data_IF_449248212111
#
_entry.id   IF_449248212111
#
_cell.length_a   1.000
_cell.length_b   1.000
_cell.length_c   1.000
_cell.angle_alpha   90.00
_cell.angle_beta   90.00
_cell.angle_gamma   90.00
#
_symmetry.space_group_name_H-M   'P 1'
#
loop_
_entity.id
_entity.type
_entity.pdbx_description
1 polymer ?
#
# COMPACT_ATOMS: atom_id res chain seq x y z
N UNK A 1 0.15 6.48 -9.74
CA UNK A 1 -0.48 5.38 -8.54
C UNK A 1 0.98 5.45 -6.88
N UNK A 2 0.69 5.08 -6.19
CA UNK A 2 1.76 4.65 -5.00
C UNK A 2 1.89 3.17 -4.59
N UNK A 3 3.03 2.88 -4.54
CA UNK A 3 3.15 1.53 -3.63
C UNK A 3 4.03 1.66 -2.59
N UNK A 4 3.17 1.11 -1.77
CA UNK A 4 3.66 1.10 0.39
C UNK A 4 3.65 -0.70 0.59
N UNK A 5 4.65 -0.50 0.52
CA UNK A 5 5.59 -2.02 1.28
C UNK A 5 4.97 -1.97 3.14
N UNK A 6 4.25 -2.84 3.56
CA UNK A 6 4.12 -3.04 4.42
C UNK A 6 5.24 -4.44 5.63
N UNK A 7 5.57 -3.95 6.69
CA UNK A 7 6.34 -5.07 7.14
C UNK A 7 5.56 -5.57 8.60
N UNK A 8 5.66 -6.68 9.21
CA UNK A 8 5.77 -7.36 10.10
C UNK A 8 7.22 -6.99 11.57
N UNK A 9 7.12 -6.11 12.26
CA UNK A 9 8.01 -5.52 12.93
C UNK A 9 8.06 -5.86 14.55
N UNK A 10 9.51 -6.51 15.01
CA UNK A 10 9.25 -6.48 16.46
C UNK A 10 9.57 -4.99 17.46
N UNK A 11 9.26 -5.33 18.93
CA UNK A 11 9.71 -4.12 19.38
C UNK A 11 10.59 -3.23 19.25
N UNK A 12 11.64 -3.63 18.47
CA UNK A 12 12.86 -2.84 18.24
C UNK A 12 12.90 -1.99 16.63
N UNK A 13 11.28 -2.49 15.66
CA UNK A 13 11.42 -2.23 14.34
C UNK A 13 12.11 -3.02 13.27
N UNK A 14 12.63 -3.87 13.87
CA UNK A 14 13.31 -5.13 13.06
C UNK A 14 12.46 -5.72 12.21
N UNK A 15 12.46 -6.13 11.52
CA UNK A 15 11.73 -7.11 9.84
C UNK A 15 11.53 -8.39 11.26
N UNK A 16 10.64 -8.98 11.07
CA UNK A 16 10.58 -10.74 11.55
C UNK A 16 10.31 -11.24 10.57
N UNK A 17 11.61 -12.10 10.11
CA UNK A 17 11.88 -12.64 8.84
C UNK A 17 10.88 -14.08 8.50
N UNK A 18 10.44 -14.74 10.02
CA UNK A 18 8.76 -15.34 9.73
C UNK A 18 8.17 -14.94 9.89
N UNK A 19 7.75 -13.78 10.02
CA UNK A 19 6.20 -13.31 10.15
C UNK A 19 5.27 -13.36 8.66
N UNK A 20 4.10 -14.06 9.26
CA UNK A 20 3.39 -14.39 7.87
C UNK A 20 1.84 -13.82 8.53
N UNK A 21 1.53 -12.82 9.38
CA UNK A 21 0.59 -12.22 9.69
C UNK A 21 -0.80 -12.31 8.72
N UNK A 22 -2.03 -12.24 8.98
CA UNK A 22 -2.78 -11.97 7.73
C UNK A 22 -3.37 -10.19 8.38
N UNK A 23 -2.46 -9.67 7.32
CA UNK A 23 -3.01 -8.15 7.29
C UNK A 23 -4.17 -7.83 6.46
N UNK A 24 -5.07 -7.06 7.12
CA UNK A 24 -6.09 -6.01 6.80
C UNK A 24 -6.41 -4.98 6.61
N UNK A 25 -6.95 -4.15 5.31
CA UNK A 25 -6.18 -2.76 5.24
C UNK A 25 -7.49 -1.94 4.36
N UNK A 26 -7.92 -0.92 5.13
CA UNK A 26 -8.83 -0.11 4.98
C UNK A 26 -8.66 1.48 4.14
N UNK A 27 -8.93 1.89 3.09
CA UNK A 27 -8.04 3.22 1.99
C UNK A 27 -9.60 3.81 2.23
N UNK A 28 -8.78 5.50 2.26
CA UNK A 28 -9.67 6.70 2.37
C UNK A 28 -9.48 7.10 0.89
N UNK A 29 -9.88 8.28 0.11
CA UNK A 29 -9.22 9.19 -1.30
C UNK A 29 -9.27 8.38 -2.29
N UNK A 30 -9.24 7.32 -2.28
CA UNK A 30 -9.00 5.94 -3.06
C UNK A 30 -9.22 5.23 -3.26
N UNK A 31 -8.76 3.63 -4.09
CA UNK A 31 -8.50 2.46 -3.75
C UNK A 31 -7.39 1.59 -3.84
N UNK A 32 -7.74 0.36 -3.44
CA UNK A 32 -6.29 -0.45 -3.79
C UNK A 32 -6.27 -1.18 -5.02
N UNK A 33 -5.76 -1.47 -6.07
CA UNK A 33 -5.69 -1.92 -6.76
C UNK A 33 -5.20 -3.50 -7.05
N UNK A 34 -3.88 -3.65 -6.05
CA UNK A 34 -3.66 -5.02 -5.90
C UNK A 34 -2.72 -5.14 -4.76
N UNK A 35 -2.82 -6.26 -3.91
CA UNK A 35 -2.15 -6.49 -2.76
C UNK A 35 -1.11 -7.80 -3.32
N UNK A 36 0.16 -7.85 -3.05
CA UNK A 36 1.13 -8.78 -3.07
C UNK A 36 1.77 -9.43 -2.13
N UNK A 37 2.77 -10.31 -1.91
CA UNK A 37 3.24 -10.54 -0.74
C UNK A 37 5.00 -11.43 -1.20
N UNK A 38 4.80 -11.45 -2.84
CA UNK A 38 5.61 -12.50 -3.51
C UNK A 38 5.84 -13.76 -3.07
N UNK A 39 5.26 -14.56 -2.72
CA UNK A 39 4.78 -16.22 -2.52
C UNK A 39 4.48 -16.60 -3.34
N UNK A 40 5.21 -17.69 -4.08
CA UNK A 40 4.57 -18.53 -4.99
C UNK A 40 3.44 -19.54 -4.91
N UNK A 41 3.23 -19.44 -3.68
CA UNK A 41 2.73 -20.78 -2.87
C UNK A 41 0.64 -19.77 -2.51
N UNK A 42 0.96 -18.58 -2.65
CA UNK A 42 -0.04 -17.54 -2.40
C UNK A 42 -1.07 -17.64 -3.45
N UNK A 43 -2.52 -18.23 -3.27
CA UNK A 43 -3.57 -18.11 -4.93
C UNK A 43 -4.74 -17.05 -4.10
N UNK A 44 -4.42 -16.63 -3.18
CA UNK A 44 -5.49 -15.15 -2.58
C UNK A 44 -5.49 -14.23 -4.25
N UNK A 45 -6.37 -13.68 -4.13
CA UNK A 45 -6.89 -12.73 -5.55
C UNK A 45 -6.29 -11.82 -4.76
N UNK A 46 -4.98 -10.99 -6.20
CA UNK A 46 -4.78 -9.69 -5.95
C UNK A 46 -5.52 -8.21 -5.72
N UNK A 47 -6.81 -9.05 -5.88
CA UNK A 47 -7.93 -7.97 -5.74
C UNK A 47 -8.07 -8.16 -4.43
N UNK A 48 -7.63 -7.89 -3.10
CA UNK A 48 -8.41 -8.00 -2.07
C UNK A 48 -8.23 -7.17 -1.08
N UNK A 49 -8.96 -6.91 0.00
CA UNK A 49 -8.90 -6.29 1.31
C UNK A 49 -7.88 -6.64 2.59
N UNK A 50 -6.81 -7.83 1.98
CA UNK A 50 -6.16 -8.44 2.52
C UNK A 50 -5.43 -9.30 2.12
N UNK A 51 -4.21 -9.31 2.69
CA UNK A 51 -2.93 -9.91 2.56
C UNK A 51 -2.21 -10.90 3.64
N UNK A 52 -1.43 -11.93 3.50
CA UNK A 52 -0.49 -12.38 4.68
C UNK A 52 0.88 -11.98 3.55
N UNK A 53 1.70 -11.46 5.39
CA UNK A 53 2.64 -11.22 4.85
C UNK A 53 3.51 -12.69 4.43
N UNK A 54 4.77 -12.52 3.93
CA UNK A 54 5.56 -13.33 3.45
C UNK A 54 6.98 -12.80 3.76
N UNK A 55 7.90 -13.70 4.89
CA UNK A 55 9.23 -12.76 5.28
C UNK A 55 8.91 -11.84 6.01
N UNK A 56 7.93 -11.51 6.32
CA UNK A 56 7.21 -10.22 7.17
C UNK A 56 6.95 -8.94 6.48
N UNK A 57 6.43 -9.32 4.89
CA UNK A 57 6.61 -8.24 4.33
C UNK A 57 5.25 -8.56 3.54
N UNK A 58 4.72 -7.05 2.56
CA UNK A 58 3.94 -7.44 1.66
C UNK A 58 3.78 -5.82 0.85
N UNK A 59 3.30 -5.92 -0.05
CA UNK A 59 3.19 -4.87 -1.18
C UNK A 59 1.63 -4.30 -1.10
N UNK A 60 1.10 -2.95 -0.92
CA UNK A 60 0.36 -2.73 -1.34
C UNK A 60 0.44 -1.83 -2.66
N UNK A 61 -0.28 -1.30 -3.32
CA UNK A 61 -0.72 -0.72 -4.81
C UNK A 61 -2.12 0.01 -4.52
N UNK A 62 -1.55 1.29 -4.82
CA UNK A 62 -3.26 2.16 -4.54
C UNK A 62 -3.29 3.11 -5.53
N UNK A 63 -4.07 3.43 -6.02
CA UNK A 63 -4.47 4.09 -6.97
C UNK A 63 -5.52 5.50 -6.13
N UNK A 64 -5.37 7.02 -6.03
CA UNK A 64 -5.89 8.01 -5.94
C UNK A 64 -7.41 8.14 -6.59
N UNK A 65 -7.55 8.38 -6.11
CA UNK A 65 -9.45 8.57 -6.62
C UNK A 65 -9.62 10.11 -7.50
N UNK A 66 -9.00 11.03 -6.78
CA UNK A 66 -9.11 12.47 -6.51
C UNK A 66 -8.28 13.55 -6.30
N UNK A 67 -7.60 14.46 -6.61
CA UNK A 67 -6.42 15.10 -5.32
C UNK A 67 -7.30 15.27 -3.97
N UNK A 68 -6.04 15.48 -3.60
CA UNK A 68 -6.25 15.43 -2.01
C UNK A 68 -5.99 14.69 -1.20
N UNK A 69 -6.10 13.92 -0.30
CA UNK A 69 -5.61 13.07 0.96
C UNK A 69 -5.72 11.79 0.26
N UNK A 70 -4.73 10.53 -0.16
CA UNK A 70 -4.85 9.11 0.58
C UNK A 70 -4.51 8.27 1.04
N UNK A 71 -5.36 7.97 2.20
CA UNK A 71 -4.83 6.99 3.54
C UNK A 71 -4.64 6.16 3.47
N UNK A 72 -3.93 5.42 3.98
CA UNK A 72 -4.09 3.68 4.05
C UNK A 72 -3.79 3.07 5.64
N UNK A 73 -4.87 2.59 6.22
CA UNK A 73 -4.54 1.78 7.12
C UNK A 73 -4.57 0.41 7.47
N UNK A 74 -3.64 -0.30 8.11
CA UNK A 74 -3.42 -1.36 8.06
C UNK A 74 -3.71 -2.14 9.76
N UNK A 75 -4.22 -3.63 9.70
CA UNK A 75 -4.12 -4.20 10.97
C UNK A 75 -4.01 -5.81 10.82
N UNK A 76 -3.85 -6.12 12.03
CA UNK A 76 -3.69 -7.90 12.06
C UNK A 76 -3.65 -8.02 13.76
N UNK A 77 -4.04 -9.11 13.81
CA UNK A 77 -4.34 -9.58 14.89
C UNK A 77 -3.01 -9.61 16.25
N UNK A 78 -3.26 -9.51 17.25
CA UNK A 78 -2.29 -8.84 18.39
C UNK A 78 -1.04 -8.09 18.00
N UNK A 79 -1.30 -7.43 16.67
CA UNK A 79 -0.43 -6.10 16.46
C UNK A 79 -0.82 -4.73 16.26
N UNK A 80 0.19 -3.44 16.56
CA UNK A 80 -0.44 -2.30 16.52
C UNK A 80 -0.72 -1.81 15.27
N UNK A 81 -2.36 -1.09 15.24
CA UNK A 81 -2.24 -0.56 13.48
C UNK A 81 -1.50 0.42 13.22
N UNK A 82 -1.19 0.25 11.99
CA UNK A 82 -0.70 1.44 11.45
C UNK A 82 -1.33 2.02 10.22
N UNK A 83 -1.04 3.61 9.58
CA UNK A 83 -1.06 4.05 9.03
C UNK A 83 -0.52 4.60 7.76
N UNK A 84 -0.56 5.33 6.52
CA UNK A 84 0.34 6.31 5.75
C UNK A 84 -0.79 7.04 4.84
N UNK A 85 -0.01 8.43 4.98
CA UNK A 85 -1.01 9.19 4.39
C UNK A 85 -0.30 9.83 3.15
N UNK A 86 -0.94 9.64 2.03
CA UNK A 86 -0.09 10.22 0.69
C UNK A 86 -1.00 11.33 0.19
N UNK A 87 -0.32 12.50 -0.02
CA UNK A 87 -1.08 13.57 -0.19
C UNK A 87 -0.95 13.71 -1.91
N UNK A 88 -2.18 14.15 -2.46
CA UNK A 88 -2.31 13.96 -4.19
C UNK A 88 -2.51 14.92 -4.62
N UNK A 89 -1.51 15.27 -5.67
CA UNK A 89 -1.89 16.66 -6.31
C UNK A 89 -2.20 16.78 -7.53
N UNK A 90 -2.83 17.79 -7.65
CA UNK A 90 -2.89 17.79 -9.75
C UNK A 90 -1.78 17.96 -10.34
N UNK A 91 -1.40 16.72 -11.30
CA UNK A 91 -0.56 17.47 -12.36
C UNK A 91 -1.12 18.42 -13.27
N UNK A 92 0.06 19.58 -12.97
CA UNK A 92 -0.31 20.41 -13.87
C UNK A 92 0.07 19.95 -15.16
N UNK A 93 -1.00 20.32 -16.47
CA UNK A 93 -0.75 19.57 -17.38
C UNK A 93 1.03 19.91 -18.27
N UNK A 94 1.59 18.75 -19.00
CA UNK A 94 2.49 19.36 -19.90
C UNK A 94 2.43 20.58 -20.35
N UNK A 95 3.75 21.26 -19.91
CA UNK A 95 3.86 22.59 -20.12
C UNK A 95 3.43 23.23 -22.06
N UNK A 96 2.48 23.75 -22.64
CA UNK A 96 2.13 24.03 -23.84
C UNK A 96 3.67 24.73 -23.96
N UNK A 97 4.12 23.99 -25.03
CA UNK A 97 5.48 24.71 -25.58
C UNK A 97 4.93 25.75 -26.73
N UNK A 98 4.86 27.07 -26.53
CA UNK A 98 4.21 28.27 -27.72
C UNK A 98 5.18 28.04 -28.83
N UNK A 99 3.92 27.57 -29.98
CA UNK A 99 4.97 27.62 -31.48
C UNK A 99 6.18 28.85 -31.66
N UNK A 100 7.25 28.42 -32.16
CA UNK A 100 8.08 29.24 -32.30
C UNK A 100 7.77 29.98 -33.74
N UNK A 101 7.73 31.63 -33.47
CA UNK A 101 7.90 32.39 -34.64
C UNK A 101 8.54 32.76 -35.29
#
# INVERSE_FOLDING_TARGET
MAHVTFEIVDSAGMVVPTADDLVHFTITGGSILALDNADLQDHDPYRSDHRHAFNGRGLAILRAAQPGLLRLAASADGLRPASVSVQVVRADGPAVIPPAR
#
